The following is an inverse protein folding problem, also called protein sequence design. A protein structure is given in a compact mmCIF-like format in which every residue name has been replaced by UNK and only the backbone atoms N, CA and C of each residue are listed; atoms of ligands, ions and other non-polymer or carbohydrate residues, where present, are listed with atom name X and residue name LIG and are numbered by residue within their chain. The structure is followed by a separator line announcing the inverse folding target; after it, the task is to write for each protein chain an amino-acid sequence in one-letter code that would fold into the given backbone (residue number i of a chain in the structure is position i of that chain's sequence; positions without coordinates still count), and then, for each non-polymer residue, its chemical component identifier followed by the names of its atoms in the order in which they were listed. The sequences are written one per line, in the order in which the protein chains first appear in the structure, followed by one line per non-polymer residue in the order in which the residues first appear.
data_IF_187368003622
#
_entry.id   IF_187368003622
#
_cell.length_a   1.000
_cell.length_b   1.000
_cell.length_c   1.000
_cell.angle_alpha   90.00
_cell.angle_beta   90.00
_cell.angle_gamma   90.00
#
_symmetry.space_group_name_H-M   'P 1'
#
loop_
_entity.id
_entity.type
_entity.pdbx_description
1 polymer ?
#
# COMPACT_ATOMS: atom_id res chain seq x y z
N UNK A 1 24.34 -21.82 2.44
CA UNK A 1 24.23 -21.96 3.76
C UNK A 1 23.01 -21.50 4.64
N UNK A 2 21.96 -22.37 5.09
CA UNK A 2 20.72 -21.37 5.14
C UNK A 2 21.04 -21.05 6.54
N UNK A 3 20.69 -19.36 6.80
CA UNK A 3 20.94 -18.23 8.24
C UNK A 3 21.06 -18.78 9.76
N UNK A 4 20.47 -20.15 9.46
CA UNK A 4 20.54 -20.44 10.99
C UNK A 4 21.07 -22.12 11.24
N UNK A 5 21.57 -22.33 10.58
CA UNK A 5 21.97 -23.83 9.88
C UNK A 5 23.44 -24.01 10.88
N UNK A 6 24.16 -22.81 11.27
CA UNK A 6 25.51 -23.21 11.93
C UNK A 6 25.35 -23.16 13.33
N UNK A 7 24.04 -22.40 13.73
CA UNK A 7 23.71 -22.60 15.03
C UNK A 7 23.48 -24.30 15.45
N UNK A 8 22.59 -24.48 14.42
CA UNK A 8 22.20 -26.27 14.85
C UNK A 8 23.17 -26.89 14.33
N UNK A 9 24.59 -27.04 14.35
CA UNK A 9 25.53 -27.92 13.93
C UNK A 9 26.80 -28.12 15.22
N UNK A 10 27.16 -26.77 16.15
CA UNK A 10 27.78 -26.05 16.89
C UNK A 10 27.34 -26.09 18.25
N UNK A 11 26.11 -25.49 18.38
CA UNK A 11 25.43 -25.09 19.73
C UNK A 11 25.11 -25.91 20.44
N UNK A 12 24.62 -25.43 22.03
CA UNK A 12 24.27 -26.10 23.35
C UNK A 12 22.74 -26.49 22.79
N UNK A 13 22.24 -27.63 23.83
CA UNK A 13 20.66 -27.73 23.59
C UNK A 13 19.84 -26.59 23.57
N UNK A 14 20.12 -26.41 24.77
CA UNK A 14 18.66 -24.95 24.28
C UNK A 14 18.91 -24.06 22.95
N UNK A 15 20.25 -23.55 22.88
CA UNK A 15 20.33 -22.77 21.87
C UNK A 15 19.89 -23.75 20.28
N UNK A 16 20.45 -24.97 20.28
CA UNK A 16 20.25 -25.58 18.98
C UNK A 16 18.44 -25.82 19.34
N UNK A 17 17.58 -26.05 20.07
CA UNK A 17 16.15 -25.62 20.17
C UNK A 17 15.36 -24.38 19.49
N UNK A 18 16.04 -23.10 20.26
CA UNK A 18 15.56 -22.02 19.60
C UNK A 18 15.77 -22.00 18.37
N UNK A 19 17.17 -22.16 17.61
CA UNK A 19 17.45 -21.95 16.34
C UNK A 19 16.47 -22.83 15.64
N UNK A 20 15.85 -24.29 15.85
CA UNK A 20 15.40 -25.44 15.02
C UNK A 20 13.59 -24.35 15.11
N UNK A 21 13.26 -23.79 16.01
CA UNK A 21 12.34 -23.08 15.57
C UNK A 21 12.14 -22.09 15.50
N UNK A 22 13.01 -21.30 15.21
CA UNK A 22 13.32 -20.30 14.28
C UNK A 22 12.97 -20.48 13.04
N UNK A 23 14.00 -21.58 12.68
CA UNK A 23 14.08 -22.03 10.71
C UNK A 23 12.43 -22.33 10.73
N UNK A 24 12.05 -22.96 11.46
CA UNK A 24 10.45 -23.80 11.18
C UNK A 24 9.74 -22.55 10.91
N UNK A 25 9.55 -21.42 12.49
CA UNK A 25 8.70 -20.24 11.67
C UNK A 25 8.87 -19.42 10.38
N UNK A 26 10.13 -19.33 10.26
CA UNK A 26 10.37 -18.57 9.20
C UNK A 26 10.95 -19.66 7.76
N UNK A 27 10.56 -20.90 7.75
CA UNK A 27 10.66 -21.49 6.50
C UNK A 27 9.05 -21.89 6.12
N UNK A 28 8.22 -21.74 7.57
CA UNK A 28 6.69 -21.37 7.35
C UNK A 28 6.43 -20.30 6.27
N UNK A 29 6.85 -19.04 5.87
CA UNK A 29 6.81 -17.86 5.44
C UNK A 29 7.31 -18.59 3.98
N UNK A 30 8.01 -19.69 3.71
CA UNK A 30 8.72 -19.78 1.92
C UNK A 30 7.13 -20.52 1.37
N UNK A 31 6.90 -21.42 2.29
CA UNK A 31 5.07 -21.74 1.66
C UNK A 31 4.73 -20.70 0.97
N UNK A 32 4.95 -19.30 1.35
CA UNK A 32 3.61 -18.22 1.02
C UNK A 32 4.81 -17.11 -0.12
N UNK A 33 5.96 -17.85 -0.38
CA UNK A 33 6.76 -16.90 -1.27
C UNK A 33 7.37 -16.22 -0.66
N UNK A 34 7.23 -15.85 0.49
CA UNK A 34 7.58 -14.14 1.16
C UNK A 34 8.92 -14.57 1.77
N UNK A 35 9.75 -13.44 1.77
CA UNK A 35 11.40 -13.30 2.14
C UNK A 35 11.34 -12.78 3.54
N UNK A 36 11.30 -13.56 4.80
CA UNK A 36 11.85 -12.68 6.08
C UNK A 36 12.83 -11.36 6.03
N UNK A 37 12.42 -10.60 6.39
CA UNK A 37 13.10 -9.02 7.09
C UNK A 37 14.40 -9.51 7.52
N UNK A 38 15.63 -8.90 6.96
CA UNK A 38 16.82 -8.76 8.10
C UNK A 38 16.62 -8.47 9.35
N UNK A 39 15.47 -7.48 10.13
CA UNK A 39 15.54 -7.03 11.17
C UNK A 39 15.09 -8.38 12.18
N UNK A 40 13.94 -9.11 11.39
CA UNK A 40 13.28 -10.94 11.78
C UNK A 40 14.65 -11.52 12.49
N UNK A 41 15.22 -11.65 11.06
CA UNK A 41 16.61 -12.84 11.19
C UNK A 41 17.62 -12.10 12.04
N UNK A 42 17.81 -11.40 12.90
CA UNK A 42 18.78 -10.72 13.81
C UNK A 42 18.32 -10.72 14.57
N UNK A 43 16.54 -10.36 15.01
CA UNK A 43 16.45 -10.47 16.03
C UNK A 43 16.64 -11.82 16.45
N UNK A 44 16.11 -13.13 16.02
CA UNK A 44 16.11 -14.45 16.10
C UNK A 44 17.33 -14.63 16.60
N UNK A 45 18.48 -13.95 15.54
CA UNK A 45 20.29 -14.32 16.36
C UNK A 45 19.95 -13.90 17.78
N UNK A 46 19.55 -12.83 17.74
CA UNK A 46 20.00 -12.36 19.49
C UNK A 46 18.85 -13.03 20.82
N UNK A 47 17.46 -14.11 19.83
CA UNK A 47 17.14 -14.72 20.86
C UNK A 47 17.40 -16.06 20.99
N UNK A 48 18.34 -16.70 20.12
CA UNK A 48 18.97 -17.64 19.82
C UNK A 48 20.02 -17.55 20.68
N UNK A 49 20.72 -16.30 20.71
CA UNK A 49 22.20 -16.31 21.36
C UNK A 49 21.88 -16.11 22.99
N UNK A 50 20.80 -15.76 23.45
CA UNK A 50 20.03 -15.55 24.71
C UNK A 50 20.68 -13.98 25.28
N UNK A 51 20.40 -12.99 24.17
CA UNK A 51 20.75 -11.25 24.67
C UNK A 51 19.30 -10.86 24.53
N UNK A 52 18.40 -11.54 24.45
CA UNK A 52 17.16 -11.37 24.82
C UNK A 52 16.31 -12.67 25.05
N UNK A 53 14.80 -12.27 25.67
CA UNK A 53 13.82 -13.44 25.60
C UNK A 53 12.65 -13.21 24.74
N UNK A 54 12.20 -14.62 24.27
CA UNK A 54 11.07 -14.44 23.28
C UNK A 54 10.18 -13.60 23.48
N UNK A 55 9.89 -12.92 24.83
CA UNK A 55 8.52 -11.60 25.25
C UNK A 55 9.46 -10.58 24.31
N UNK A 56 10.65 -10.35 24.31
CA UNK A 56 11.62 -9.39 23.92
C UNK A 56 11.58 -9.01 22.57
N UNK A 57 11.62 -10.30 22.25
CA UNK A 57 12.26 -10.51 20.95
C UNK A 57 10.79 -10.42 20.06
N UNK A 58 9.37 -10.90 20.47
CA UNK A 58 8.18 -10.65 19.82
C UNK A 58 7.69 -9.14 20.17
N UNK A 59 8.09 -8.50 20.86
CA UNK A 59 7.61 -7.00 21.29
C UNK A 59 8.44 -6.23 20.91
N UNK A 60 10.16 -6.10 20.15
CA UNK A 60 10.78 -5.52 19.15
C UNK A 60 10.03 -6.18 17.73
N UNK A 61 9.86 -7.65 17.19
CA UNK A 61 9.10 -7.48 16.05
C UNK A 61 7.82 -7.03 15.60
N UNK A 62 6.67 -6.94 16.56
CA UNK A 62 5.94 -6.44 16.57
C UNK A 62 5.92 -5.02 16.52
N UNK A 63 6.69 -4.22 17.20
CA UNK A 63 7.04 -2.68 17.13
C UNK A 63 7.43 -2.65 15.64
N UNK A 64 9.05 -3.08 15.20
CA UNK A 64 9.25 -3.16 13.87
C UNK A 64 7.96 -3.08 12.56
N UNK A 65 7.33 -4.53 12.10
CA UNK A 65 6.44 -4.46 11.75
C UNK A 65 5.28 -3.56 11.75
N UNK A 66 4.88 -3.03 13.24
CA UNK A 66 4.04 -2.24 13.08
C UNK A 66 4.25 -0.85 12.49
N UNK A 67 5.46 -0.41 12.71
CA UNK A 67 6.45 1.30 12.52
C UNK A 67 6.67 0.94 10.83
N UNK A 68 6.78 -0.25 10.31
CA UNK A 68 6.79 -0.45 8.86
C UNK A 68 5.61 -0.86 8.13
N UNK A 69 5.00 -1.10 8.34
CA UNK A 69 3.81 -1.18 8.34
C UNK A 69 2.93 0.10 8.52
N UNK A 70 3.40 1.26 8.09
CA UNK A 70 3.25 2.59 7.92
C UNK A 70 1.77 2.36 7.49
N UNK A 71 0.97 2.55 7.85
CA UNK A 71 -0.76 2.96 7.24
C UNK A 71 -0.44 4.52 6.32
N UNK A 72 -0.61 3.88 4.65
CA UNK A 72 -0.58 4.60 3.67
C UNK A 72 -2.12 4.56 3.46
N UNK A 73 -2.82 5.94 3.65
CA UNK A 73 -3.70 5.82 3.34
C UNK A 73 -4.81 4.92 2.44
N UNK A 74 -3.95 4.29 1.79
CA UNK A 74 -4.50 3.46 0.94
C UNK A 74 -4.66 2.19 2.06
N UNK A 75 -3.76 1.58 2.59
CA UNK A 75 -4.11 0.71 3.85
C UNK A 75 -4.88 0.76 4.48
N UNK A 76 -5.50 2.05 5.26
CA UNK A 76 -6.64 1.98 5.77
C UNK A 76 -7.85 2.25 4.87
N UNK A 77 -8.23 2.17 3.29
CA UNK A 77 -9.36 2.07 2.69
C UNK A 77 -9.25 0.47 2.95
N UNK A 78 -8.66 0.04 2.09
CA UNK A 78 -8.60 -1.35 2.17
C UNK A 78 -8.87 -2.27 3.54
N UNK A 79 -8.21 -1.86 4.42
CA UNK A 79 -8.25 -2.23 5.84
C UNK A 79 -10.04 -1.81 6.50
N UNK A 80 -10.60 -0.83 6.32
CA UNK A 80 -11.86 -0.41 6.44
C UNK A 80 -13.07 -1.01 5.64
N UNK A 81 -12.91 -0.99 4.32
CA UNK A 81 -13.35 -1.33 3.00
C UNK A 81 -13.36 -2.67 2.36
N UNK A 82 -12.96 -3.80 3.27
CA UNK A 82 -12.34 -4.99 2.76
C UNK A 82 -13.80 -5.62 2.51
N UNK A 83 -14.87 -5.54 3.30
CA UNK A 83 -15.89 -6.37 2.76
C UNK A 83 -17.04 -5.97 1.68
N UNK A 84 -16.64 -4.56 1.66
CA UNK A 84 -16.94 -3.51 0.63
C UNK A 84 -16.44 -4.34 -0.53
N UNK A 85 -15.66 -4.50 -1.00
CA UNK A 85 -14.26 -4.75 -2.28
C UNK A 85 -14.71 -6.00 -1.89
N UNK A 86 -14.77 -7.19 -2.18
CA UNK A 86 -15.20 -8.71 -1.74
C UNK A 86 -16.34 -8.58 -2.12
N UNK A 87 -17.68 -7.92 -2.10
CA UNK A 87 -18.91 -7.54 -2.62
C UNK A 87 -19.31 -6.79 -3.72
N UNK A 88 -18.10 -5.74 -4.21
CA UNK A 88 -18.33 -5.54 -5.00
C UNK A 88 -17.48 -6.50 -6.42
N UNK A 89 -16.15 -7.19 -5.87
CA UNK A 89 -16.01 -8.08 -7.03
C UNK A 89 -17.39 -9.14 -7.16
N UNK A 90 -17.88 -9.98 -6.15
CA UNK A 90 -19.31 -10.33 -6.73
C UNK A 90 -20.40 -9.71 -7.37
N UNK A 91 -20.48 -8.73 -7.36
CA UNK A 91 -21.57 -8.09 -7.88
C UNK A 91 -21.03 -7.07 -9.56
N UNK A 92 -19.85 -7.15 -9.66
CA UNK A 92 -18.91 -7.04 -10.86
C UNK A 92 -18.98 -8.63 -11.82
N UNK A 93 -18.62 -9.82 -11.11
CA UNK A 93 -18.53 -11.02 -12.05
C UNK A 93 -19.82 -11.98 -11.87
N UNK A 94 -20.94 -11.75 -10.70
CA UNK A 94 -21.98 -12.35 -11.01
C UNK A 94 -22.87 -12.20 -11.88
N UNK A 95 -23.57 -13.19 -12.68
CA UNK A 95 -24.99 -13.29 -13.55
C UNK A 95 -25.62 -14.38 -13.00
N UNK A 96 -27.06 -13.63 -13.22
CA UNK A 96 -28.03 -14.74 -13.32
C UNK A 96 -29.31 -14.35 -14.14
N UNK A 97 -29.22 -14.28 -15.23
CA UNK A 97 -29.91 -14.20 -16.58
C UNK A 97 -31.87 -14.60 -15.64
N UNK A 98 -31.70 -15.69 -15.22
CA UNK A 98 -33.51 -16.70 -14.65
C UNK A 98 -33.58 -15.43 -13.37
N UNK A 99 -32.95 -14.86 -13.03
CA UNK A 99 -33.22 -13.59 -11.56
C UNK A 99 -33.10 -12.20 -12.32
N UNK A 100 -33.07 -12.02 -13.33
CA UNK A 100 -32.47 -10.80 -14.07
C UNK A 100 -31.04 -10.14 -13.47
N UNK A 101 -30.28 -11.06 -12.83
CA UNK A 101 -29.01 -9.77 -12.46
C UNK A 101 -27.91 -10.20 -13.56
N UNK A 102 -27.47 -9.07 -13.68
CA UNK A 102 -26.46 -8.73 -14.74
C UNK A 102 -25.14 -8.67 -14.09
N UNK A 103 -24.14 -8.71 -14.19
CA UNK A 103 -22.71 -8.10 -13.92
C UNK A 103 -22.88 -6.55 -13.31
N UNK A 104 -22.36 -6.06 -12.41
CA UNK A 104 -22.40 -4.54 -12.48
C UNK A 104 -20.99 -3.95 -11.27
N UNK A 105 -20.42 -3.89 -12.32
CA UNK A 105 -18.91 -2.88 -12.03
C UNK A 105 -18.99 -1.52 -11.16
N UNK A 106 -20.51 -1.13 -11.30
CA UNK A 106 -19.93 0.65 -10.87
C UNK A 106 -19.67 0.69 -9.25
N UNK A 107 -20.04 -0.40 -8.28
CA UNK A 107 -19.25 -0.29 -7.12
C UNK A 107 -17.80 -0.61 -7.04
N UNK A 108 -17.27 -1.72 -7.87
CA UNK A 108 -15.95 -1.59 -8.16
C UNK A 108 -14.84 -0.76 -8.78
N UNK A 109 -15.57 -0.04 -9.82
CA UNK A 109 -15.34 1.40 -10.30
C UNK A 109 -15.08 2.39 -9.04
N UNK A 110 -16.50 2.82 -8.63
CA UNK A 110 -16.36 3.64 -7.13
C UNK A 110 -15.63 3.04 -6.03
N UNK A 111 -15.08 1.90 -5.87
CA UNK A 111 -14.03 1.93 -4.58
C UNK A 111 -12.48 1.93 -5.08
N UNK A 112 -12.13 1.61 -6.65
CA UNK A 112 -10.80 2.14 -7.29
C UNK A 112 -11.11 3.64 -7.42
N UNK A 113 -12.17 4.39 -7.80
CA UNK A 113 -11.91 6.14 -7.84
C UNK A 113 -11.66 6.61 -6.40
N UNK A 114 -12.05 5.99 -5.11
CA UNK A 114 -11.68 6.41 -4.02
C UNK A 114 -10.22 6.12 -3.94
N UNK A 115 -9.48 4.95 -4.39
CA UNK A 115 -8.14 4.50 -3.79
C UNK A 115 -7.39 5.30 -4.88
N UNK A 116 -7.78 5.51 -6.43
CA UNK A 116 -6.63 6.21 -7.17
C UNK A 116 -6.69 7.53 -7.95
N UNK A 117 -8.44 7.90 -7.57
CA UNK A 117 -8.24 9.27 -7.60
C UNK A 117 -8.13 10.26 -6.36
N UNK A 118 -8.59 9.53 -4.78
CA UNK A 118 -8.74 10.22 -4.08
C UNK A 118 -9.99 10.84 -3.79
N UNK A 119 -10.80 10.36 -4.56
CA UNK A 119 -12.61 10.17 -3.95
C UNK A 119 -13.01 10.10 -2.86
N UNK A 120 -13.96 10.95 -2.40
CA UNK A 120 -14.58 10.05 -1.34
C UNK A 120 -16.17 9.57 -1.26
N UNK A 121 -16.56 8.79 -2.59
CA UNK A 121 -17.62 8.12 -2.75
C UNK A 121 -17.62 7.29 -1.48
N UNK A 122 -19.01 6.98 -1.06
CA UNK A 122 -19.34 6.63 0.27
C UNK A 122 -19.44 5.15 -0.85
N UNK A 123 -19.04 4.10 0.30
CA UNK A 123 -18.82 2.83 0.15
C UNK A 123 -19.51 1.99 1.12
N UNK A 124 -20.80 1.62 0.92
CA UNK A 124 -21.88 1.09 1.94
C UNK A 124 -22.43 -0.44 1.13
N UNK A 125 -22.18 -1.29 1.70
CA UNK A 125 -22.57 -2.52 1.44
C UNK A 125 -24.08 -2.72 0.99
N UNK A 126 -25.17 -2.11 1.69
CA UNK A 126 -26.67 -2.14 1.39
C UNK A 126 -26.85 -1.81 0.13
N UNK A 127 -26.15 -0.94 -0.38
CA UNK A 127 -26.40 -0.37 -2.06
C UNK A 127 -26.18 -1.60 -2.66
N UNK A 128 -25.20 -2.70 -2.87
CA UNK A 128 -25.16 -3.63 -3.50
C UNK A 128 -26.12 -4.96 -3.74
N UNK A 129 -27.14 -5.02 -2.31
CA UNK A 129 -28.23 -5.73 -2.41
C UNK A 129 -29.11 -5.68 -3.63
N UNK A 130 -29.36 -7.56 -3.85
CA UNK A 130 -30.21 -7.25 -5.03
C UNK A 130 -31.88 -7.21 -4.80
N UNK A 131 -32.35 -6.37 -5.65
CA UNK A 131 -34.09 -6.39 -4.58
C UNK A 131 -34.22 -5.55 -3.68
N UNK A 132 -33.10 -4.57 -3.65
CA UNK A 132 -33.31 -4.20 -2.22
C UNK A 132 -34.78 -2.96 -2.24
N UNK A 133 -35.01 -2.89 -0.89
CA UNK A 133 -36.14 -1.98 -0.44
C UNK A 133 -35.65 -0.87 -0.73
N UNK A 134 -36.84 0.25 -1.71
CA UNK A 134 -36.70 1.64 -2.09
C UNK A 134 -35.70 2.92 -1.24
N UNK A 135 -35.87 2.01 0.55
CA UNK A 135 -35.08 3.06 1.06
C UNK A 135 -33.59 2.71 1.58
N UNK A 136 -33.31 1.52 0.66
CA UNK A 136 -31.94 1.29 0.86
C UNK A 136 -31.10 1.60 -0.51
N UNK A 137 -31.97 1.65 -1.80
CA UNK A 137 -31.72 2.61 -2.81
C UNK A 137 -30.63 3.87 -2.50
N UNK A 138 -29.66 4.06 -3.55
CA UNK A 138 -28.56 5.39 -3.18
C UNK A 138 -29.75 6.76 -3.85
N UNK A 139 -29.85 7.35 -2.99
CA UNK A 139 -30.40 8.70 -3.37
C UNK A 139 -29.97 9.15 -4.59
N UNK A 140 -30.38 9.30 -5.43
CA UNK A 140 -30.41 10.29 -7.29
C UNK A 140 -29.14 11.70 -6.59
N UNK A 141 -30.31 12.19 -5.73
CA UNK A 141 -29.31 13.34 -4.95
C UNK A 141 -27.97 13.07 -4.78
N UNK A 142 -27.22 12.24 -4.47
CA UNK A 142 -25.83 11.62 -3.92
C UNK A 142 -24.85 11.43 -5.71
N UNK A 143 -26.23 11.47 -6.33
CA UNK A 143 -25.53 11.87 -7.71
C UNK A 143 -25.01 13.09 -8.59
N UNK A 144 -23.97 13.75 -7.65
CA UNK A 144 -23.75 15.17 -7.90
C UNK A 144 -23.87 14.91 -9.67
N UNK A 145 -25.07 15.87 -10.51
CA UNK A 145 -24.99 15.98 -11.46
C UNK A 145 -23.85 16.43 -12.42
N UNK A 146 -23.14 15.39 -13.21
CA UNK A 146 -22.41 16.10 -14.60
C UNK A 146 -21.28 17.02 -14.11
N UNK A 147 -20.61 16.17 -14.21
CA UNK A 147 -19.13 16.66 -15.08
C UNK A 147 -19.97 15.86 -16.40
N UNK A 148 -19.98 16.76 -17.32
CA UNK A 148 -20.85 15.74 -18.35
C UNK A 148 -18.76 15.40 -19.27
N UNK A 149 -19.06 14.03 -19.91
CA UNK A 149 -17.73 13.58 -20.53
C UNK A 149 -16.69 14.64 -21.54
N UNK A 150 -17.11 16.08 -21.08
CA UNK A 150 -16.10 17.38 -21.35
C UNK A 150 -14.99 16.57 -20.72
N UNK A 151 -13.95 15.72 -21.74
CA UNK A 151 -12.42 15.66 -21.72
C UNK A 151 -12.14 15.45 -19.77
N UNK A 152 -12.51 14.61 -19.28
CA UNK A 152 -11.60 14.42 -18.24
C UNK A 152 -10.34 13.58 -18.04
N UNK A 153 -9.43 14.06 -18.90
CA UNK A 153 -8.01 13.35 -19.70
C UNK A 153 -7.55 12.52 -18.52
N UNK A 154 -7.83 11.28 -18.62
CA UNK A 154 -6.73 10.53 -17.93
C UNK A 154 -6.17 10.83 -16.65
N UNK A 155 -7.04 11.00 -15.43
CA UNK A 155 -6.34 11.51 -14.20
C UNK A 155 -5.25 10.86 -13.75
N UNK A 156 -5.53 9.11 -13.89
CA UNK A 156 -4.65 7.96 -13.92
C UNK A 156 -2.86 8.68 -14.54
N UNK A 157 -2.97 9.55 -15.17
CA UNK A 157 -2.08 9.98 -16.34
C UNK A 157 -1.82 11.21 -16.22
N UNK A 158 -0.57 11.73 -16.14
CA UNK A 158 -0.40 13.34 -16.15
C UNK A 158 0.60 13.78 -17.01
N UNK A 159 0.06 15.13 -18.24
CA UNK A 159 0.93 15.80 -18.80
C UNK A 159 1.98 15.94 -18.11
N UNK A 160 2.02 16.25 -16.94
CA UNK A 160 3.02 17.35 -16.19
C UNK A 160 4.23 16.56 -16.07
N UNK A 161 4.93 17.59 -17.21
CA UNK A 161 6.63 16.53 -16.83
C UNK A 161 7.33 16.72 -15.33
N UNK A 162 6.90 17.76 -14.69
CA UNK A 162 8.03 17.41 -13.29
C UNK A 162 7.17 16.56 -12.60
N UNK A 163 6.03 16.18 -12.25
CA UNK A 163 5.36 14.89 -11.53
C UNK A 163 5.76 13.69 -12.83
N UNK A 164 6.01 13.90 -13.67
CA UNK A 164 6.22 12.36 -14.86
C UNK A 164 8.07 12.32 -14.09
N UNK A 165 9.10 13.36 -14.16
CA UNK A 165 10.46 13.28 -13.17
C UNK A 165 10.25 12.66 -11.94
N UNK A 166 9.60 13.15 -11.54
CA UNK A 166 9.65 12.91 -10.05
C UNK A 166 9.54 11.81 -9.72
N UNK A 167 7.79 11.05 -10.33
CA UNK A 167 7.55 9.55 -10.54
C UNK A 167 8.78 8.54 -10.53
N UNK A 168 9.15 8.70 -11.92
CA UNK A 168 10.89 8.07 -11.87
C UNK A 168 11.74 8.15 -11.16
N UNK A 169 11.76 9.33 -10.53
CA UNK A 169 13.39 9.74 -9.47
C UNK A 169 12.92 8.91 -8.38
N UNK A 170 11.77 8.92 -8.00
CA UNK A 170 11.08 8.26 -6.29
C UNK A 170 11.39 6.22 -7.11
N UNK A 171 10.89 6.24 -8.17
CA UNK A 171 10.64 4.48 -8.55
C UNK A 171 9.83 3.48 -7.35
N UNK A 172 10.40 2.56 -7.03
CA UNK A 172 9.41 1.62 -5.59
C UNK A 172 10.03 1.58 -4.62
N UNK A 173 10.89 2.87 -3.97
CA UNK A 173 11.69 2.48 -3.18
C UNK A 173 11.30 4.06 -2.76
N UNK A 174 11.15 3.88 -1.10
CA UNK A 174 11.18 5.31 -0.53
C UNK A 174 12.31 6.34 -0.66
N UNK A 175 12.30 7.84 -0.96
CA UNK A 175 13.43 8.61 -1.37
C UNK A 175 13.81 9.99 -0.30
N UNK A 176 14.44 10.38 -0.06
CA UNK A 176 14.25 11.19 0.65
C UNK A 176 14.67 12.58 0.13
N UNK A 177 14.37 13.93 0.39
CA UNK A 177 13.96 15.38 -0.48
C UNK A 177 16.06 15.31 -0.97
N UNK A 178 16.86 14.77 -0.44
CA UNK A 178 18.34 14.61 -0.98
C UNK A 178 18.81 13.89 -2.24
N UNK A 179 18.06 12.73 -2.06
CA UNK A 179 18.40 11.54 -2.82
C UNK A 179 17.83 12.09 -4.21
N UNK A 180 16.27 12.60 -4.06
CA UNK A 180 14.97 12.99 -5.37
C UNK A 180 16.41 14.47 -5.84
N UNK A 181 16.51 15.31 -4.87
CA UNK A 181 17.50 16.22 -5.55
C UNK A 181 18.77 15.87 -6.34
N UNK A 182 19.13 15.06 -6.03
CA UNK A 182 20.34 14.00 -6.63
C UNK A 182 19.99 13.48 -7.88
N UNK A 183 18.88 12.77 -8.04
CA UNK A 183 18.37 11.86 -8.98
C UNK A 183 17.47 12.66 -10.31
N UNK A 184 17.17 14.14 -10.06
CA UNK A 184 16.59 15.18 -10.75
C UNK A 184 17.73 16.29 -11.07
N UNK A 185 18.90 16.40 -10.67
CA UNK A 185 19.98 17.56 -10.90
C UNK A 185 19.40 18.79 -10.26
N UNK A 186 18.43 18.68 -9.25
CA UNK A 186 18.48 19.98 -8.86
C UNK A 186 18.75 20.35 -7.55
N UNK A 187 18.98 21.78 -7.91
CA UNK A 187 20.04 22.59 -6.62
C UNK A 187 19.28 23.11 -5.51
N UNK A 188 18.31 23.57 -5.75
CA UNK A 188 17.38 24.11 -4.33
C UNK A 188 15.67 23.19 -4.19
N UNK A 189 15.84 23.15 -2.74
CA UNK A 189 14.58 22.24 -2.33
C UNK A 189 13.47 22.92 -1.90
N UNK A 190 13.43 24.11 -2.11
CA UNK A 190 12.36 24.70 -2.75
C UNK A 190 11.37 25.07 -3.73
N UNK A 191 12.39 24.88 -4.73
CA UNK A 191 11.94 24.53 -5.97
C UNK A 191 10.96 22.88 -6.68
N UNK A 192 12.22 22.27 -5.62
CA UNK A 192 11.97 20.62 -5.90
C UNK A 192 10.32 20.78 -4.89
N UNK A 193 10.32 21.02 -4.03
CA UNK A 193 8.82 20.97 -2.85
C UNK A 193 7.89 21.53 -3.56
N UNK A 194 7.81 23.09 -4.43
CA UNK A 194 7.04 23.98 -5.04
C UNK A 194 6.49 23.17 -6.36
N UNK A 195 7.44 23.01 -7.51
CA UNK A 195 6.79 22.65 -8.89
C UNK A 195 6.90 21.09 -8.80
N UNK A 196 7.64 20.38 -8.14
CA UNK A 196 7.30 18.71 -8.39
C UNK A 196 6.39 18.19 -6.72
N UNK A 197 6.87 17.98 -5.50
CA UNK A 197 6.19 17.44 -4.81
C UNK A 197 5.00 17.91 -4.09
N UNK A 198 4.20 18.94 -4.22
CA UNK A 198 2.91 19.88 -4.02
C UNK A 198 1.94 19.44 -4.75
N UNK A 199 2.60 19.68 -6.44
CA UNK A 199 1.91 19.12 -7.45
C UNK A 199 1.29 17.32 -7.62
N UNK A 200 2.63 16.96 -7.18
CA UNK A 200 2.27 15.74 -7.02
C UNK A 200 1.74 14.72 -6.28
N UNK A 201 1.31 15.39 -4.82
CA UNK A 201 0.81 15.34 -3.79
C UNK A 201 -0.67 15.91 -3.80
N UNK A 202 -0.76 16.81 -4.28
CA UNK A 202 -2.04 17.42 -4.56
C UNK A 202 -3.40 16.65 -5.95
N UNK A 203 -1.82 16.22 -6.32
CA UNK A 203 -2.51 14.92 -7.74
C UNK A 203 -2.64 13.27 -7.35
N UNK A 204 -2.28 13.37 -5.96
CA UNK A 204 -2.25 12.14 -4.96
C UNK A 204 -1.39 10.60 -5.56
N UNK A 205 -0.42 11.99 -6.73
CA UNK A 205 0.48 10.00 -7.66
C UNK A 205 1.76 10.12 -6.34
N UNK A 206 2.21 10.99 -4.68
CA UNK A 206 3.23 10.94 -3.86
C UNK A 206 2.29 11.06 -3.22
N UNK A 207 3.14 10.26 -1.59
CA UNK A 207 2.91 10.68 -0.16
C UNK A 207 3.59 10.43 0.68
N UNK A 208 3.97 10.91 1.51
CA UNK A 208 4.84 11.06 2.54
C UNK A 208 4.83 9.60 3.46
N UNK A 209 6.34 9.01 3.55
CA UNK A 209 6.66 7.68 4.22
C UNK A 209 5.47 7.63 5.73
N UNK A 210 5.65 9.18 6.62
CA UNK A 210 4.69 9.23 7.19
C UNK A 210 4.12 10.13 7.48
N UNK A 211 2.87 10.41 7.05
CA UNK A 211 1.65 10.96 6.62
C UNK A 211 0.93 11.84 8.27
N UNK A 212 1.30 11.18 9.23
CA UNK A 212 0.88 12.23 10.56
C UNK A 212 1.70 12.76 11.67
N UNK A 213 3.27 12.48 11.07
CA UNK A 213 4.11 12.89 11.33
C UNK A 213 5.22 13.88 10.90
N UNK A 214 4.07 14.87 9.87
CA UNK A 214 5.46 15.37 8.87
C UNK A 214 7.02 15.73 9.43
N UNK A 215 7.19 15.71 10.63
CA UNK A 215 8.33 16.45 11.14
C UNK A 215 9.75 15.05 11.49
N UNK A 216 9.37 14.22 10.83
CA UNK A 216 9.94 13.00 11.40
C UNK A 216 11.03 12.73 10.61
N UNK A 217 12.33 12.07 11.45
CA UNK A 217 13.42 12.79 11.33
C UNK A 217 13.95 11.57 9.76
N UNK A 218 13.27 10.46 10.05
CA UNK A 218 13.16 9.45 8.66
C UNK A 218 12.18 9.45 7.82
N UNK A 219 11.69 10.73 7.21
CA UNK A 219 10.81 11.04 6.26
C UNK A 219 11.30 11.21 4.82
N UNK A 220 10.21 10.36 4.17
CA UNK A 220 10.73 9.85 2.69
C UNK A 220 9.18 9.99 2.12
N UNK A 221 9.57 10.53 0.72
CA UNK A 221 8.48 10.28 -0.10
C UNK A 221 8.46 8.74 -0.88
N UNK A 222 7.13 8.51 -1.04
CA UNK A 222 6.62 6.96 -1.63
C UNK A 222 5.66 7.80 -2.33
N UNK A 223 5.70 6.46 -3.36
CA UNK A 223 4.75 6.46 -4.59
C UNK A 223 3.53 5.40 -3.79
N UNK A 224 2.01 6.49 -4.46
CA UNK A 224 0.80 5.74 -3.90
C UNK A 224 0.59 4.56 -5.32
N UNK A 225 -0.42 4.23 -5.02
CA UNK A 225 -0.99 2.88 -6.03
C UNK A 225 -1.08 3.87 -7.27
N UNK A 226 -1.73 5.26 -7.50
CA UNK A 226 -1.51 6.16 -8.49
C UNK A 226 -0.47 6.11 -9.10
N UNK A 227 0.50 6.49 -8.22
CA UNK A 227 2.16 6.90 -8.52
C UNK A 227 2.70 5.62 -9.39
N UNK A 228 2.34 4.52 -8.58
CA UNK A 228 3.25 3.33 -9.47
C UNK A 228 2.28 2.89 -10.78
N UNK A 229 1.24 3.25 -10.73
CA UNK A 229 0.36 2.76 -11.76
C UNK A 229 1.12 3.75 -13.46
N UNK A 230 1.39 5.26 -12.84
CA UNK A 230 2.06 6.23 -13.38
C UNK A 230 3.35 5.70 -14.18
N UNK A 231 4.00 5.20 -13.16
CA UNK A 231 5.45 4.70 -12.90
C UNK A 231 5.73 3.90 -14.21
N UNK A 232 4.36 2.81 -13.65
CA UNK A 232 4.49 1.09 -15.05
C UNK A 232 4.26 1.44 -16.64
N UNK A 233 3.31 2.73 -16.49
CA UNK A 233 2.94 3.33 -18.03
C UNK A 233 4.24 4.14 -18.36
N UNK A 234 5.15 4.97 -17.79
CA UNK A 234 6.29 5.23 -17.82
C UNK A 234 7.35 4.33 -18.91
N UNK A 235 7.58 3.00 -17.68
CA UNK A 235 8.58 2.23 -18.12
C UNK A 235 8.34 0.95 -19.06
N UNK A 236 7.22 0.99 -20.02
CA UNK A 236 6.68 0.41 -20.80
C UNK A 236 6.21 1.17 -22.38
N UNK A 237 7.19 2.77 -22.16
CA UNK A 237 7.19 3.27 -23.58
C UNK A 237 8.71 3.28 -23.67
#
# INVERSE_FOLDING_TARGET
MTDFEEYIRQSEPGRQQKAYAWRTAIGLQAVDGLKPSEYLKDTARKHIEGEIDIDEAQKLIKSYYQSKSVRTLENDLFANHSWYFRNALVRANYRNAVKGVEPDMKYLVRFFRNLLLGENNELRNRYMVIDAPEKWKESVDNASPTSSPTSSTNQLYTSNTNIRKLVSAIGETPKSIREILELLNLKDRKNLLEYYVMPAQANGFVTLLYPDKRRHPRQKYVLTVKGLALLSSISKQ
#
